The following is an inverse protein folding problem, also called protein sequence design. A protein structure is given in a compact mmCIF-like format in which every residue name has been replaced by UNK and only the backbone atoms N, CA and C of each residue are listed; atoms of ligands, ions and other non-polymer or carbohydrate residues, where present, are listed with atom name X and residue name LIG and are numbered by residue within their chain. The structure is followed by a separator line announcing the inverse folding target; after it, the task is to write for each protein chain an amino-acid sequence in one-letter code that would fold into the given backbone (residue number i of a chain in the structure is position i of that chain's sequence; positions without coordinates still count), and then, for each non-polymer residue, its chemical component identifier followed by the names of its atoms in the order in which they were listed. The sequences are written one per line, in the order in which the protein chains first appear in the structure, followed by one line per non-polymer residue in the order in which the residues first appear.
data_IF_960976448784
#
_entry.id   IF_960976448784
#
_cell.length_a   1.000
_cell.length_b   1.000
_cell.length_c   1.000
_cell.angle_alpha   90.00
_cell.angle_beta   90.00
_cell.angle_gamma   90.00
#
_symmetry.space_group_name_H-M   'P 1'
#
loop_
_entity.id
_entity.type
_entity.pdbx_description
1 polymer ?
#
# COMPACT_ATOMS: atom_id res chain seq x y z
N UNK A 1 12.47 13.74 0.79
CA UNK A 1 13.78 13.05 0.57
C UNK A 1 13.83 13.13 -0.78
N UNK A 2 14.72 13.49 -1.53
CA UNK A 2 14.70 12.78 -2.84
C UNK A 2 16.14 12.87 -2.93
N UNK A 3 16.16 11.71 -3.02
CA UNK A 3 18.28 11.22 -3.09
C UNK A 3 18.27 10.47 -5.10
N UNK A 4 19.19 11.32 -5.63
CA UNK A 4 19.87 11.21 -6.99
C UNK A 4 21.58 10.55 -6.67
N UNK A 5 21.66 9.71 -7.22
CA UNK A 5 22.74 9.00 -7.27
C UNK A 5 23.54 9.08 -8.84
N UNK A 6 25.01 10.02 -8.91
CA UNK A 6 25.34 9.83 -10.20
C UNK A 6 27.32 9.26 -9.65
N UNK A 7 27.05 7.99 -10.78
CA UNK A 7 28.52 7.49 -10.36
C UNK A 7 29.11 7.62 -11.56
N UNK A 8 30.60 7.86 -12.03
CA UNK A 8 31.86 7.39 -12.98
C UNK A 8 33.04 7.37 -12.23
N UNK A 9 33.42 6.37 -12.93
CA UNK A 9 34.38 5.52 -13.15
C UNK A 9 35.12 5.87 -11.89
N UNK A 10 34.45 5.46 -11.40
CA UNK A 10 35.69 5.37 -9.32
C UNK A 10 34.87 6.47 -8.38
N UNK A 11 34.39 7.16 -8.56
CA UNK A 11 33.44 8.34 -8.32
C UNK A 11 32.06 7.81 -8.13
N UNK A 12 31.32 8.37 -7.34
CA UNK A 12 29.98 8.48 -6.51
C UNK A 12 29.73 9.79 -5.91
N UNK A 13 28.45 10.60 -6.38
CA UNK A 13 28.12 12.16 -5.77
C UNK A 13 26.71 11.33 -5.59
N UNK A 14 26.20 11.36 -4.23
CA UNK A 14 24.93 11.69 -4.20
C UNK A 14 24.52 13.27 -3.79
N UNK A 15 23.20 13.21 -4.66
CA UNK A 15 22.81 14.20 -4.15
C UNK A 15 21.35 14.16 -3.02
N UNK A 16 21.58 15.00 -1.95
CA UNK A 16 20.61 14.63 -1.30
C UNK A 16 19.81 15.69 -1.01
N UNK A 17 18.76 15.96 -1.87
CA UNK A 17 17.50 17.20 -1.77
C UNK A 17 16.70 16.98 -0.60
N UNK A 18 17.13 17.14 0.65
CA UNK A 18 16.10 17.93 1.63
C UNK A 18 15.31 18.93 1.97
N UNK A 19 13.66 18.80 1.69
CA UNK A 19 13.05 19.80 1.54
C UNK A 19 13.26 20.22 3.19
N UNK A 20 13.36 21.75 3.63
CA UNK A 20 13.81 22.43 4.80
C UNK A 20 12.40 22.63 5.25
N UNK A 21 12.36 21.53 5.90
CA UNK A 21 11.21 22.05 7.22
C UNK A 21 11.43 23.03 7.99
N UNK A 22 10.08 24.09 7.76
CA UNK A 22 9.91 25.27 8.46
C UNK A 22 9.74 24.55 9.71
N UNK A 23 10.96 24.79 10.97
CA UNK A 23 10.68 24.11 12.20
C UNK A 23 9.75 25.22 13.07
N UNK A 24 8.06 25.60 12.54
CA UNK A 24 7.88 25.97 13.54
C UNK A 24 7.33 25.34 14.45
N UNK A 25 8.21 25.51 15.72
CA UNK A 25 8.01 24.97 16.82
C UNK A 25 7.66 25.04 17.58
N UNK A 26 6.08 25.05 17.21
CA UNK A 26 5.24 25.31 18.14
C UNK A 26 3.68 24.74 18.05
N UNK A 27 3.30 23.80 16.89
CA UNK A 27 2.53 23.11 16.77
C UNK A 27 2.25 21.60 17.02
N UNK A 28 1.83 20.57 18.07
CA UNK A 28 1.44 19.88 17.69
C UNK A 28 3.30 18.96 18.78
N UNK A 29 3.10 18.81 19.42
CA UNK A 29 4.32 17.88 20.34
C UNK A 29 4.06 16.66 19.89
N UNK A 30 4.77 15.99 19.13
CA UNK A 30 5.38 13.97 19.22
C UNK A 30 4.47 13.38 19.75
N UNK A 31 2.98 13.50 20.24
CA UNK A 31 2.17 12.72 20.91
C UNK A 31 2.20 11.54 20.29
N UNK A 32 2.41 10.57 20.27
CA UNK A 32 2.26 8.91 20.10
C UNK A 32 1.35 8.54 20.34
N UNK A 33 -0.21 8.88 19.66
CA UNK A 33 -1.26 8.37 20.35
C UNK A 33 -1.68 6.93 20.15
N UNK A 34 -1.88 6.21 21.37
CA UNK A 34 -2.41 5.19 21.42
C UNK A 34 -3.85 4.81 21.13
N UNK A 35 -4.45 4.01 21.12
CA UNK A 35 -5.49 3.38 21.21
C UNK A 35 -6.50 3.83 22.15
N UNK A 36 -5.89 3.47 23.17
CA UNK A 36 -6.42 3.90 24.82
C UNK A 36 -6.62 5.73 24.72
N UNK A 37 -6.18 6.16 24.31
CA UNK A 37 -6.13 8.16 24.14
C UNK A 37 -7.15 7.97 23.36
N UNK A 38 -8.35 7.11 23.45
CA UNK A 38 -9.84 7.88 22.68
C UNK A 38 -10.97 7.34 23.54
N UNK A 39 -12.10 7.86 23.54
CA UNK A 39 -13.31 7.79 24.24
C UNK A 39 -14.42 6.93 22.70
N UNK A 40 -15.00 5.76 23.30
CA UNK A 40 -15.80 5.44 22.21
C UNK A 40 -17.11 6.74 21.69
N UNK A 41 -17.16 7.31 21.97
CA UNK A 41 -18.09 8.80 22.53
C UNK A 41 -17.51 9.61 21.07
N UNK A 42 -16.30 10.01 21.81
CA UNK A 42 -15.69 10.97 21.12
C UNK A 42 -14.95 10.20 19.49
N UNK A 43 -15.00 8.99 19.48
CA UNK A 43 -14.75 8.48 18.35
C UNK A 43 -16.17 8.45 17.44
N UNK A 44 -17.07 7.91 18.25
CA UNK A 44 -18.34 7.73 16.93
C UNK A 44 -18.98 9.37 16.90
N UNK A 45 -18.40 10.56 17.74
CA UNK A 45 -18.80 12.01 16.91
C UNK A 45 -17.70 12.68 16.28
N UNK A 46 -16.28 12.47 15.98
CA UNK A 46 -15.21 13.24 15.93
C UNK A 46 -14.91 12.39 14.91
N UNK A 47 -15.15 11.06 14.78
CA UNK A 47 -14.19 10.21 13.68
C UNK A 47 -14.94 9.30 12.87
N UNK A 48 -14.34 9.11 11.65
CA UNK A 48 -14.61 8.06 11.31
C UNK A 48 -13.52 6.93 11.37
N UNK A 49 -13.78 5.82 11.70
CA UNK A 49 -12.76 4.95 11.90
C UNK A 49 -12.95 3.89 10.98
N UNK A 50 -11.30 3.33 10.06
CA UNK A 50 -10.99 2.52 9.23
C UNK A 50 -9.95 2.13 9.78
N UNK A 51 -9.90 0.72 9.92
CA UNK A 51 -9.21 -0.34 10.23
C UNK A 51 -8.23 -1.07 9.22
N UNK A 52 -7.43 -0.93 8.86
CA UNK A 52 -6.07 -1.31 7.83
C UNK A 52 -5.28 -2.71 8.02
N UNK A 53 -5.43 -3.72 7.35
CA UNK A 53 -5.03 -4.49 7.04
C UNK A 53 -4.15 -4.88 6.12
N UNK A 54 -3.04 -4.13 6.22
CA UNK A 54 -1.75 -4.77 4.28
C UNK A 54 -1.66 -6.43 4.34
N UNK A 55 -2.09 -6.77 3.28
CA UNK A 55 -1.97 -7.79 2.97
C UNK A 55 -1.01 -8.67 1.89
N UNK A 56 -1.16 -9.72 1.69
CA UNK A 56 -0.47 -10.31 0.58
C UNK A 56 -0.77 -10.22 -0.53
N UNK A 57 -2.34 -10.45 -0.45
CA UNK A 57 -2.65 -10.15 -2.34
C UNK A 57 -3.65 -8.96 -2.27
N UNK A 58 -3.76 -8.17 -1.50
CA UNK A 58 -4.04 -7.25 -1.45
C UNK A 58 -3.45 -6.19 -1.29
N UNK A 59 -2.91 -4.72 -1.14
CA UNK A 59 -2.26 -3.35 -0.74
C UNK A 59 -2.96 -3.51 0.32
N UNK A 60 -4.22 -3.17 0.57
CA UNK A 60 -4.42 -2.96 2.03
C UNK A 60 -6.43 -3.46 1.63
N UNK A 61 -6.80 -4.29 3.06
CA UNK A 61 -8.01 -4.21 3.00
C UNK A 61 -8.13 -3.47 4.49
N UNK A 62 -9.46 -2.55 4.30
CA UNK A 62 -10.02 -1.76 5.59
C UNK A 62 -11.46 -2.00 5.52
N UNK A 63 -11.65 -2.27 6.97
CA UNK A 63 -12.95 -2.59 7.41
C UNK A 63 -13.22 -0.73 7.96
N UNK A 64 -14.03 -0.08 7.36
CA UNK A 64 -15.25 1.12 8.07
C UNK A 64 -16.08 0.96 8.24
N UNK A 65 -15.96 2.12 9.88
CA UNK A 65 -17.06 2.11 10.63
C UNK A 65 -17.00 1.03 12.10
N UNK A 66 -17.58 1.50 13.14
CA UNK A 66 -18.21 0.48 14.47
C UNK A 66 -19.00 -0.40 14.23
N UNK A 67 -19.97 -0.45 13.17
CA UNK A 67 -21.05 -1.88 13.23
C UNK A 67 -19.74 -3.06 12.79
N UNK A 68 -20.10 -4.00 13.85
CA UNK A 68 -19.25 -4.93 13.97
C UNK A 68 -20.18 -6.06 12.93
N UNK A 69 -21.57 -5.76 12.93
CA UNK A 69 -22.30 -6.69 12.08
C UNK A 69 -22.17 -6.13 10.24
N UNK A 70 -22.51 -5.12 10.33
CA UNK A 70 -22.40 -4.58 8.64
C UNK A 70 -21.27 -3.50 8.28
N UNK A 71 -20.11 -3.81 8.66
CA UNK A 71 -18.85 -3.02 7.89
C UNK A 71 -18.61 -2.68 6.46
N UNK A 72 -18.42 -1.49 5.95
CA UNK A 72 -18.08 -1.54 4.70
C UNK A 72 -16.66 -1.72 4.50
N UNK A 73 -16.28 -2.84 3.41
CA UNK A 73 -15.19 -3.38 3.27
C UNK A 73 -14.89 -3.11 2.36
N UNK A 74 -13.57 -1.91 2.52
CA UNK A 74 -13.13 -1.59 1.17
C UNK A 74 -11.54 -2.13 0.74
N UNK A 75 -10.70 -2.74 -0.30
CA UNK A 75 -9.89 -3.10 -0.82
C UNK A 75 -9.02 -2.82 -2.09
N UNK A 76 -8.02 -2.84 -2.13
CA UNK A 76 -7.47 -2.58 -3.01
C UNK A 76 -6.38 -3.98 -3.40
N UNK A 77 -6.87 -4.83 -5.00
CA UNK A 77 -5.67 -5.35 -4.85
C UNK A 77 -4.40 -5.01 -5.57
N UNK A 78 -3.40 -5.85 -5.32
CA UNK A 78 -2.18 -5.87 -6.10
C UNK A 78 -1.75 -5.45 -7.62
N UNK A 79 -2.97 -6.35 -8.11
CA UNK A 79 -2.80 -6.16 -9.59
C UNK A 79 -3.86 -4.52 -10.05
N UNK A 80 -4.95 -4.09 -8.80
CA UNK A 80 -5.82 -2.92 -9.16
C UNK A 80 -4.51 -1.96 -8.90
N UNK A 81 -3.71 -1.85 -7.97
CA UNK A 81 -2.77 -0.94 -7.86
C UNK A 81 -1.29 -1.36 -9.04
N UNK A 82 -0.97 -2.19 -9.55
CA UNK A 82 -0.38 -2.00 -10.98
C UNK A 82 -0.88 -1.17 -11.98
N UNK A 83 -1.61 -1.92 -11.61
CA UNK A 83 -3.09 -0.96 -13.29
C UNK A 83 -2.71 0.24 -12.52
N UNK A 84 -3.20 1.00 -11.71
CA UNK A 84 -3.35 2.54 -11.43
C UNK A 84 -2.08 3.45 -11.94
N UNK A 85 -0.80 2.36 -11.65
CA UNK A 85 0.25 2.79 -11.33
C UNK A 85 0.97 3.19 -12.82
N UNK A 86 0.18 2.37 -13.52
CA UNK A 86 0.93 2.11 -14.74
C UNK A 86 1.77 1.23 -15.26
N UNK A 87 2.23 0.61 -14.30
CA UNK A 87 2.87 -0.61 -14.26
C UNK A 87 3.05 -1.55 -15.33
N UNK A 88 1.30 -2.36 -15.15
CA UNK A 88 1.57 -3.22 -16.25
C UNK A 88 1.61 -2.94 -17.75
N UNK A 89 1.07 -2.10 -18.09
CA UNK A 89 1.44 -1.05 -19.52
C UNK A 89 2.49 -0.85 -19.93
N UNK A 90 3.19 -0.19 -18.89
CA UNK A 90 5.13 0.08 -19.26
C UNK A 90 5.39 -1.54 -19.35
N UNK A 91 5.36 -2.63 -18.03
CA UNK A 91 6.25 -3.47 -18.78
C UNK A 91 5.84 -4.09 -19.72
N UNK A 92 4.84 -4.71 -20.41
CA UNK A 92 4.63 -5.21 -21.32
C UNK A 92 5.20 -4.17 -22.58
N UNK A 93 5.01 -3.24 -22.76
CA UNK A 93 5.75 -2.32 -23.77
C UNK A 93 7.16 -2.47 -23.46
N UNK A 94 7.63 -2.76 -22.06
CA UNK A 94 9.21 -2.65 -22.28
C UNK A 94 9.43 -4.34 -23.00
N UNK A 95 8.79 -5.23 -22.37
CA UNK A 95 9.12 -6.58 -22.81
C UNK A 95 9.20 -6.56 -24.35
N UNK A 96 7.71 -6.34 -24.99
CA UNK A 96 8.09 -5.86 -26.12
C UNK A 96 9.07 -5.49 -27.28
N UNK A 97 9.35 -4.70 -26.55
CA UNK A 97 10.56 -3.62 -27.09
C UNK A 97 11.93 -4.48 -26.41
N UNK A 98 12.13 -5.41 -25.55
CA UNK A 98 13.61 -5.96 -25.11
C UNK A 98 13.34 -7.32 -26.56
N UNK A 99 12.17 -7.49 -27.24
CA UNK A 99 12.32 -8.77 -27.61
C UNK A 99 12.29 -8.44 -29.32
N UNK A 100 12.26 -7.25 -29.47
CA UNK A 100 12.81 -6.90 -30.63
C UNK A 100 13.77 -6.17 -31.07
N UNK A 101 14.45 -5.54 -29.85
CA UNK A 101 16.28 -5.57 -29.72
C UNK A 101 16.70 -6.46 -29.73
N UNK A 102 16.38 -7.83 -29.25
CA UNK A 102 17.07 -8.72 -29.17
C UNK A 102 17.39 -8.41 -27.60
N UNK A 103 17.45 -7.93 -26.95
CA UNK A 103 18.17 -7.57 -25.85
C UNK A 103 17.36 -8.78 -24.63
N UNK A 104 15.92 -9.42 -24.69
CA UNK A 104 15.19 -10.14 -23.78
C UNK A 104 16.59 -11.51 -23.66
N UNK A 105 17.03 -11.75 -25.20
CA UNK A 105 18.25 -13.14 -25.49
C UNK A 105 19.21 -12.40 -24.73
N UNK A 106 19.72 -11.19 -24.63
CA UNK A 106 20.89 -11.30 -24.05
C UNK A 106 21.09 -11.24 -22.69
N UNK A 107 19.80 -10.87 -21.95
CA UNK A 107 19.14 -11.17 -20.32
C UNK A 107 19.26 -12.89 -20.26
N UNK A 108 18.63 -13.26 -20.85
CA UNK A 108 18.15 -14.42 -20.53
C UNK A 108 19.51 -15.59 -19.92
N UNK A 109 20.07 -14.99 -21.26
CA UNK A 109 21.75 -15.93 -21.56
C UNK A 109 23.15 -14.92 -20.49
N UNK A 110 22.35 -14.29 -19.83
CA UNK A 110 23.31 -13.43 -19.10
C UNK A 110 24.21 -14.12 -17.71
N UNK A 111 25.54 -14.38 -17.66
CA UNK A 111 25.76 -15.38 -16.19
C UNK A 111 25.06 -14.84 -15.41
N UNK A 112 25.29 -15.52 -13.98
CA UNK A 112 24.96 -15.03 -12.67
C UNK A 112 25.84 -14.94 -11.90
N UNK A 113 25.45 -12.74 -11.62
CA UNK A 113 26.77 -12.08 -10.92
C UNK A 113 26.81 -13.17 -9.17
N UNK A 114 25.56 -13.50 -9.03
CA UNK A 114 25.88 -14.58 -7.42
C UNK A 114 26.39 -15.63 -7.69
N UNK A 115 27.74 -15.63 -7.00
CA UNK A 115 28.86 -16.50 -7.42
C UNK A 115 29.49 -16.34 -6.46
N UNK A 116 30.01 -17.85 -5.82
CA UNK A 116 31.63 -18.04 -5.10
C UNK A 116 32.54 -18.26 -5.86
N UNK A 117 32.16 -18.58 -7.34
CA UNK A 117 33.57 -19.10 -8.03
C UNK A 117 33.82 -18.08 -9.07
N UNK A 118 35.33 -17.66 -8.76
CA UNK A 118 35.84 -16.61 -9.20
C UNK A 118 35.64 -16.61 -10.82
N UNK A 119 36.16 -18.10 -11.20
CA UNK A 119 36.11 -18.14 -12.96
C UNK A 119 34.35 -18.08 -13.51
N UNK A 120 33.63 -18.24 -12.81
CA UNK A 120 31.84 -18.26 -13.42
C UNK A 120 31.80 -16.33 -12.93
N UNK A 121 32.33 -15.94 -12.13
CA UNK A 121 32.15 -14.26 -12.28
C UNK A 121 32.86 -13.40 -13.17
N UNK A 122 34.06 -14.14 -13.65
CA UNK A 122 35.24 -13.21 -14.58
C UNK A 122 34.15 -13.98 -15.77
N UNK A 123 33.65 -14.51 -16.17
CA UNK A 123 32.53 -14.95 -17.12
C UNK A 123 31.44 -14.23 -17.50
N UNK A 124 31.06 -14.37 -16.36
CA UNK A 124 29.74 -12.66 -16.20
C UNK A 124 30.32 -11.22 -16.42
N UNK A 125 31.31 -10.72 -16.26
CA UNK A 125 32.12 -9.75 -16.47
C UNK A 125 32.24 -9.39 -18.16
N UNK A 126 33.10 -10.72 -18.84
CA UNK A 126 33.32 -10.90 -20.05
C UNK A 126 31.83 -10.78 -20.52
N UNK A 127 31.15 -11.35 -20.48
CA UNK A 127 29.69 -11.20 -20.99
C UNK A 127 29.49 -9.96 -21.18
N UNK A 128 28.99 -9.30 -19.87
CA UNK A 128 28.51 -8.06 -19.88
C UNK A 128 29.26 -6.84 -20.31
N UNK A 129 30.88 -6.89 -20.59
CA UNK A 129 31.09 -5.95 -21.12
C UNK A 129 31.12 -6.56 -22.91
N UNK A 130 30.96 -7.30 -23.24
CA UNK A 130 30.97 -8.18 -24.46
C UNK A 130 29.73 -7.56 -24.96
N UNK A 131 28.09 -7.23 -24.54
CA UNK A 131 27.19 -6.65 -24.38
C UNK A 131 26.81 -5.48 -24.38
N UNK A 132 28.01 -4.99 -23.46
CA UNK A 132 27.62 -3.23 -22.90
C UNK A 132 27.11 -2.14 -23.40
N UNK A 133 28.22 -2.03 -24.83
CA UNK A 133 27.29 -0.89 -25.87
C UNK A 133 25.64 -0.99 -26.31
N UNK A 134 25.27 -2.37 -26.14
CA UNK A 134 24.05 -2.52 -27.19
C UNK A 134 23.12 -2.02 -25.60
N UNK A 135 23.13 -2.68 -24.36
CA UNK A 135 22.42 -2.57 -23.11
C UNK A 135 22.69 -1.26 -22.89
N UNK A 136 23.21 -0.27 -22.95
CA UNK A 136 23.94 1.14 -22.68
C UNK A 136 23.03 1.69 -24.05
N UNK A 137 23.04 1.71 -24.42
CA UNK A 137 21.99 2.11 -26.24
C UNK A 137 20.62 1.71 -25.64
N UNK A 138 19.87 0.48 -25.32
CA UNK A 138 19.27 0.29 -25.12
C UNK A 138 17.96 0.85 -24.02
N UNK A 139 18.79 1.08 -22.66
CA UNK A 139 18.23 1.47 -21.48
C UNK A 139 18.74 2.91 -21.25
N UNK A 140 18.69 3.72 -22.26
CA UNK A 140 19.14 4.99 -22.53
C UNK A 140 18.10 6.42 -22.19
N UNK A 141 18.46 7.12 -21.81
CA UNK A 141 16.93 8.47 -21.31
C UNK A 141 16.24 8.23 -21.75
N UNK A 142 15.71 7.86 -22.92
CA UNK A 142 13.88 7.80 -23.39
C UNK A 142 13.51 6.42 -22.28
N UNK A 143 14.51 5.48 -21.60
CA UNK A 143 13.80 4.18 -20.94
C UNK A 143 13.63 5.31 -19.15
N UNK A 144 14.68 6.08 -18.97
CA UNK A 144 14.58 7.29 -18.03
C UNK A 144 13.21 7.72 -18.02
N UNK A 145 13.05 8.43 -18.85
CA UNK A 145 11.37 9.37 -19.02
C UNK A 145 10.87 7.94 -18.92
N UNK A 146 10.59 7.38 -19.11
CA UNK A 146 9.56 5.97 -18.85
C UNK A 146 9.82 5.74 -17.13
N UNK A 147 10.73 5.08 -16.94
CA UNK A 147 10.89 5.05 -15.42
C UNK A 147 10.43 6.49 -14.04
N UNK A 148 10.68 7.65 -14.64
CA UNK A 148 10.34 9.49 -14.37
C UNK A 148 8.04 9.14 -13.97
N UNK A 149 7.92 8.09 -14.98
CA UNK A 149 6.06 8.42 -15.21
C UNK A 149 5.70 7.42 -14.30
N UNK A 150 6.74 6.30 -13.99
CA UNK A 150 6.26 5.02 -12.99
C UNK A 150 6.11 5.68 -11.64
N UNK A 151 7.44 6.34 -11.63
CA UNK A 151 7.39 6.92 -10.27
C UNK A 151 6.29 8.11 -9.70
N UNK A 152 6.06 9.20 -10.70
CA UNK A 152 5.05 9.87 -10.40
C UNK A 152 3.60 9.24 -10.17
N UNK A 153 3.60 8.01 -11.30
CA UNK A 153 2.35 7.46 -11.31
C UNK A 153 2.09 6.45 -9.95
N UNK A 154 3.30 6.10 -9.59
CA UNK A 154 3.61 5.87 -7.68
C UNK A 154 2.61 6.60 -7.05
N UNK A 155 2.87 7.88 -7.02
CA UNK A 155 2.37 9.04 -6.48
C UNK A 155 1.17 9.06 -6.74
N UNK A 156 0.69 9.18 -7.40
CA UNK A 156 -1.08 9.74 -7.87
C UNK A 156 -2.50 8.67 -7.69
N UNK A 157 -1.06 6.95 -7.46
CA UNK A 157 -2.02 5.70 -7.41
C UNK A 157 -2.22 6.37 -5.88
N UNK A 158 -0.91 6.38 -4.72
CA UNK A 158 -1.28 6.45 -3.61
C UNK A 158 -2.28 7.74 -2.83
N UNK A 159 -2.23 8.44 -3.91
CA UNK A 159 -3.03 10.07 -3.46
C UNK A 159 -4.77 9.33 -3.53
N UNK A 160 -4.80 8.89 -4.88
CA UNK A 160 -5.90 7.81 -5.11
C UNK A 160 -6.80 7.00 -3.90
N UNK A 161 -5.39 6.64 -3.95
CA UNK A 161 -5.76 5.13 -2.94
C UNK A 161 -6.36 5.57 -1.57
N UNK A 162 -5.71 6.76 -0.89
CA UNK A 162 -5.96 7.93 0.32
C UNK A 162 -7.65 8.36 0.23
N UNK A 163 -7.78 8.70 -1.21
CA UNK A 163 -9.04 9.24 -1.39
C UNK A 163 -9.73 8.22 -1.21
N UNK A 164 -10.02 6.94 -1.87
CA UNK A 164 -10.79 5.67 -2.05
C UNK A 164 -11.27 5.38 -0.74
N UNK A 165 -10.38 5.93 0.67
CA UNK A 165 -10.66 5.74 1.55
C UNK A 165 -11.61 6.55 2.75
N UNK A 166 -11.53 7.51 1.80
CA UNK A 166 -12.59 8.78 2.68
C UNK A 166 -13.66 8.83 1.30
N UNK A 167 -13.98 8.34 0.41
CA UNK A 167 -15.38 8.55 -0.13
C UNK A 167 -16.44 7.36 -0.04
N UNK A 168 -17.50 8.01 0.46
CA UNK A 168 -18.73 7.14 0.79
C UNK A 168 -18.85 6.43 -0.81
N UNK A 169 -19.44 4.95 -0.93
CA UNK A 169 -19.86 4.56 -2.49
C UNK A 169 -20.64 4.80 -2.37
N UNK A 170 -20.65 5.63 -3.96
CA UNK A 170 -21.62 6.44 -5.01
C UNK A 170 -21.65 5.18 -5.69
N UNK A 171 -23.07 4.75 -5.31
CA UNK A 171 -23.93 3.32 -6.19
C UNK A 171 -23.30 3.29 -7.44
N UNK A 172 -22.55 2.86 -8.34
CA UNK A 172 -22.04 3.05 -9.47
C UNK A 172 -23.03 1.92 -10.18
N UNK A 173 -24.35 2.45 -10.58
CA UNK A 173 -25.31 1.53 -12.02
C UNK A 173 -24.53 1.53 -12.70
N UNK A 174 -24.10 -0.12 -12.87
CA UNK A 174 -23.48 -0.90 -13.89
C UNK A 174 -24.08 -0.48 -15.56
N UNK A 175 -22.89 0.80 -15.41
CA UNK A 175 -23.10 1.33 -16.93
C UNK A 175 -21.29 1.09 -17.62
N UNK A 176 -20.69 0.28 -18.29
CA UNK A 176 -19.51 0.40 -19.02
C UNK A 176 -19.13 1.68 -19.37
N UNK A 177 -18.24 2.60 -19.08
CA UNK A 177 -17.54 3.48 -19.73
C UNK A 177 -16.42 2.78 -20.89
N UNK A 178 -17.19 2.48 -21.92
CA UNK A 178 -16.47 1.47 -23.10
C UNK A 178 -15.97 3.69 -23.36
N UNK A 179 -14.42 3.81 -22.78
CA UNK A 179 -14.38 5.08 -23.72
C UNK A 179 -13.64 4.61 -24.90
N UNK A 180 -14.33 4.79 -26.15
CA UNK A 180 -13.39 5.31 -27.62
C UNK A 180 -12.52 6.25 -27.34
N UNK A 181 -11.29 5.50 -28.03
CA UNK A 181 -10.20 6.58 -28.35
C UNK A 181 -10.72 7.02 -29.46
N UNK A 182 -10.22 8.46 -29.55
CA UNK A 182 -10.09 9.63 -30.56
C UNK A 182 -9.89 11.19 -30.17
N UNK A 183 -8.80 11.93 -30.34
CA UNK A 183 -8.63 13.36 -30.48
C UNK A 183 -8.11 14.21 -29.29
N UNK A 184 -6.66 13.93 -29.01
CA UNK A 184 -5.99 15.48 -29.55
C UNK A 184 -6.64 16.70 -29.71
N UNK A 185 -7.48 17.23 -29.21
CA UNK A 185 -7.03 18.75 -28.71
C UNK A 185 -7.48 19.41 -28.13
N UNK A 186 -7.06 20.40 -26.93
CA UNK A 186 -7.28 21.83 -26.73
C UNK A 186 -9.07 21.82 -26.49
N UNK A 187 -9.15 21.86 -25.13
CA UNK A 187 -10.03 22.69 -23.96
C UNK A 187 -9.99 22.86 -22.27
N UNK A 188 -9.35 23.68 -22.22
CA UNK A 188 -9.61 23.51 -20.67
C UNK A 188 -11.05 24.11 -20.30
N UNK A 189 -11.39 23.18 -19.44
CA UNK A 189 -13.25 23.66 -18.63
C UNK A 189 -12.86 24.38 -17.56
N UNK A 190 -13.22 26.09 -17.93
CA UNK A 190 -13.29 26.82 -16.03
C UNK A 190 -13.99 25.63 -15.22
N UNK A 191 -12.95 25.18 -13.95
CA UNK A 191 -13.70 25.03 -12.78
C UNK A 191 -14.71 25.86 -12.09
N UNK A 192 -15.93 25.47 -12.22
CA UNK A 192 -17.41 25.70 -11.98
C UNK A 192 -17.39 25.16 -10.71
N UNK A 193 -17.04 25.64 -9.18
CA UNK A 193 -17.00 24.82 -7.80
C UNK A 193 -18.16 24.47 -7.80
N UNK A 194 -18.71 22.88 -7.87
CA UNK A 194 -20.14 22.08 -7.40
C UNK A 194 -20.22 22.35 -6.09
N UNK A 195 -21.70 23.14 -6.09
CA UNK A 195 -22.04 23.22 -4.73
C UNK A 195 -22.09 22.06 -3.71
N UNK A 196 -21.60 21.49 -2.80
CA UNK A 196 -22.11 20.07 -2.27
C UNK A 196 -23.16 21.25 -1.51
N UNK A 197 -24.24 19.69 -1.09
CA UNK A 197 -25.82 20.18 -0.55
C UNK A 197 -24.87 20.22 0.63
N UNK A 198 -25.37 21.72 1.84
CA UNK A 198 -25.04 21.75 3.03
C UNK A 198 -25.33 20.73 4.09
N UNK A 199 -25.10 20.37 5.11
CA UNK A 199 -25.59 19.47 6.35
C UNK A 199 -25.16 18.06 6.38
N UNK A 200 -23.96 17.69 6.25
CA UNK A 200 -23.32 17.19 7.50
C UNK A 200 -22.00 17.53 8.10
N UNK A 201 -22.31 17.05 9.50
CA UNK A 201 -21.06 17.88 10.16
C UNK A 201 -19.82 17.25 9.52
N UNK A 202 -18.74 17.90 8.78
CA UNK A 202 -17.33 17.28 8.85
C UNK A 202 -16.60 16.28 10.08
N UNK A 203 -17.12 14.98 10.41
CA UNK A 203 -16.02 14.34 11.34
C UNK A 203 -14.63 14.20 10.16
N UNK A 204 -13.69 14.23 11.22
CA UNK A 204 -12.33 13.72 10.68
C UNK A 204 -12.10 12.27 10.42
N UNK A 205 -11.72 11.83 9.21
CA UNK A 205 -11.29 10.43 8.94
C UNK A 205 -10.22 9.90 10.27
N UNK A 206 -10.68 8.99 10.71
CA UNK A 206 -9.54 8.44 11.33
C UNK A 206 -9.23 7.07 11.06
N UNK A 207 -7.85 6.77 10.92
CA UNK A 207 -7.39 5.74 10.26
C UNK A 207 -6.21 5.12 11.78
N UNK A 208 -7.35 3.72 11.59
CA UNK A 208 -6.73 2.29 12.42
C UNK A 208 -5.44 1.80 12.25
N UNK A 209 -4.48 1.36 12.29
CA UNK A 209 -3.36 0.68 11.54
C UNK A 209 -3.38 -0.56 12.37
N UNK A 210 -2.58 -1.75 11.41
CA UNK A 210 -2.15 -2.85 11.80
C UNK A 210 -0.63 -2.88 12.47
N UNK A 211 -0.29 -3.04 13.47
CA UNK A 211 1.18 -2.40 14.04
C UNK A 211 2.27 -3.66 13.68
N UNK A 212 1.74 -4.78 13.96
CA UNK A 212 2.98 -5.96 13.53
C UNK A 212 3.56 -6.13 12.04
N UNK A 213 3.13 -5.61 11.62
CA UNK A 213 3.55 -5.34 10.30
C UNK A 213 4.47 -4.49 9.92
N UNK A 214 5.08 -3.61 10.89
CA UNK A 214 5.56 -2.57 10.66
C UNK A 214 7.07 -2.63 11.74
N UNK A 215 7.28 -3.87 12.67
CA UNK A 215 8.25 -4.12 13.13
C UNK A 215 8.69 -5.36 12.72
N UNK A 216 9.03 -5.98 11.68
CA UNK A 216 9.54 -7.63 11.25
C UNK A 216 9.69 -6.87 9.66
N UNK A 217 10.79 -5.87 9.79
CA UNK A 217 11.60 -5.44 9.12
C UNK A 217 12.55 -6.51 7.71
N UNK A 218 12.47 -7.77 7.95
CA UNK A 218 13.53 -8.25 7.49
C UNK A 218 12.80 -9.29 6.47
N UNK A 219 13.56 -9.18 4.76
CA UNK A 219 13.55 -10.16 3.83
C UNK A 219 12.64 -10.20 2.52
N UNK A 220 11.72 -9.25 2.10
CA UNK A 220 11.50 -8.94 1.07
C UNK A 220 11.62 -7.07 0.23
N UNK A 221 12.49 -7.33 -0.43
CA UNK A 221 12.81 -5.48 -0.65
C UNK A 221 11.31 -4.96 -1.05
N UNK A 222 11.17 -5.83 -2.34
CA UNK A 222 9.34 -5.48 -3.13
C UNK A 222 8.35 -4.62 -2.04
N UNK A 223 8.77 -5.57 -0.82
CA UNK A 223 7.47 -5.41 -0.01
C UNK A 223 7.49 -4.24 1.33
N UNK A 224 8.49 -3.60 0.95
CA UNK A 224 9.69 -2.29 1.83
C UNK A 224 8.52 -1.23 1.32
N UNK A 225 8.99 -0.88 0.16
CA UNK A 225 8.64 0.29 -0.99
C UNK A 225 7.05 0.37 -0.53
N UNK A 226 6.11 -0.63 -0.96
CA UNK A 226 4.99 -0.11 -0.56
C UNK A 226 4.24 0.43 0.66
N UNK A 227 4.79 -0.37 1.82
CA UNK A 227 4.73 0.07 3.15
C UNK A 227 4.82 1.19 3.97
N UNK A 228 6.24 1.75 3.17
CA UNK A 228 6.86 3.06 3.20
C UNK A 228 6.20 4.44 2.79
N UNK A 229 5.52 3.76 1.82
CA UNK A 229 5.03 4.97 0.59
C UNK A 229 3.30 5.28 1.41
N UNK A 230 2.91 4.01 1.80
CA UNK A 230 1.13 4.24 2.45
C UNK A 230 1.59 5.13 3.31
N UNK A 231 2.70 4.64 4.76
CA UNK A 231 3.04 5.82 5.24
C UNK A 231 3.13 7.28 4.90
N UNK A 232 4.14 7.14 4.72
CA UNK A 232 4.83 8.67 3.83
C UNK A 232 3.57 9.24 3.43
N UNK A 233 2.31 9.09 2.75
CA UNK A 233 1.42 9.74 2.18
C UNK A 233 0.32 9.85 3.50
N UNK A 234 0.11 8.68 4.45
CA UNK A 234 -0.56 9.24 5.35
C UNK A 234 -0.17 10.35 6.51
N UNK A 235 1.29 10.03 6.74
CA UNK A 235 1.97 11.04 7.80
C UNK A 235 1.56 12.39 7.28
N UNK A 236 1.90 12.47 5.87
CA UNK A 236 1.59 14.25 4.81
C UNK A 236 -0.07 14.59 5.48
N UNK A 237 -0.71 13.45 5.65
CA UNK A 237 -2.31 13.85 5.77
C UNK A 237 -2.04 13.68 7.13
N UNK A 238 -1.93 13.38 8.01
CA UNK A 238 -2.20 13.94 9.28
C UNK A 238 -1.11 14.54 9.88
N UNK A 239 0.20 15.45 9.06
CA UNK A 239 0.84 16.64 9.55
C UNK A 239 0.00 17.80 8.58
N UNK A 240 -1.11 17.34 7.96
CA UNK A 240 -2.08 18.44 7.56
C UNK A 240 -2.94 18.51 8.74
N UNK A 241 -3.44 17.62 9.09
CA UNK A 241 -4.78 17.63 10.20
C UNK A 241 -6.03 16.63 9.29
N UNK A 242 -5.70 16.49 8.08
CA UNK A 242 -6.33 15.77 7.62
C UNK A 242 -6.48 14.26 8.14
N UNK A 243 -6.12 13.67 8.93
CA UNK A 243 -6.00 12.80 9.34
C UNK A 243 -5.21 12.12 10.89
N UNK A 244 -6.01 11.12 11.54
CA UNK A 244 -5.38 10.59 12.55
C UNK A 244 -5.30 9.46 12.37
N UNK A 245 -3.69 8.83 12.60
CA UNK A 245 -3.00 7.56 12.57
C UNK A 245 -2.69 6.99 13.81
N UNK A 246 -3.29 5.82 14.18
CA UNK A 246 -3.06 4.82 15.37
C UNK A 246 -2.54 3.78 15.50
N UNK A 247 -1.51 3.30 15.42
CA UNK A 247 -0.87 1.19 15.51
C UNK A 247 -1.95 0.91 16.53
N UNK A 248 -2.10 -0.50 16.11
CA UNK A 248 -2.94 -1.57 17.40
C UNK A 248 -1.96 -2.70 17.06
N UNK A 249 -2.03 -3.48 18.03
CA UNK A 249 -1.51 -4.45 17.96
C UNK A 249 -1.87 -5.65 17.59
N UNK A 250 -1.37 -6.32 16.48
CA UNK A 250 -2.67 -7.71 15.65
C UNK A 250 -2.41 -8.49 16.58
N UNK A 251 -1.75 -8.98 17.89
CA UNK A 251 -1.12 -10.02 18.17
C UNK A 251 -3.24 -11.26 18.02
N UNK A 252 -2.71 -11.78 17.21
CA UNK A 252 -3.83 -12.95 16.41
C UNK A 252 -4.90 -13.04 15.86
N UNK A 253 -4.71 -11.45 15.30
CA UNK A 253 -5.68 -11.18 14.76
C UNK A 253 -6.55 -11.82 13.25
N UNK A 254 -5.38 -12.47 13.17
CA UNK A 254 -5.50 -13.46 11.79
C UNK A 254 -5.73 -14.73 11.67
N UNK A 255 -5.81 -15.32 13.42
CA UNK A 255 -5.55 -16.92 13.45
C UNK A 255 -7.17 -16.74 14.56
N UNK A 256 -7.60 -15.71 15.20
CA UNK A 256 -8.83 -16.03 15.95
C UNK A 256 -10.23 -15.64 14.92
N UNK A 257 -11.25 -16.42 14.75
CA UNK A 257 -11.81 -16.54 14.09
C UNK A 257 -12.95 -14.96 15.06
N UNK A 258 -13.44 -14.20 13.75
CA UNK A 258 -14.24 -13.12 14.23
C UNK A 258 -15.56 -13.25 14.94
N UNK A 259 -15.99 -14.39 14.45
CA UNK A 259 -17.56 -14.70 14.38
C UNK A 259 -17.61 -15.58 16.11
N UNK A 260 -16.37 -16.41 16.31
CA UNK A 260 -16.71 -17.48 17.37
C UNK A 260 -15.82 -17.10 18.45
N UNK A 261 -14.77 -16.39 18.27
CA UNK A 261 -13.93 -15.83 19.00
C UNK A 261 -12.70 -16.88 19.73
N UNK A 262 -12.55 -18.15 18.92
CA UNK A 262 -11.59 -19.08 18.74
C UNK A 262 -10.31 -18.80 18.20
N UNK A 263 -9.49 -19.73 19.11
CA UNK A 263 -8.64 -19.80 17.70
C UNK A 263 -7.75 -21.28 17.13
N UNK A 264 -8.91 -21.07 16.02
CA UNK A 264 -9.32 -22.53 15.75
C UNK A 264 -9.20 -22.04 14.23
N UNK A 265 -8.66 -20.97 13.28
CA UNK A 265 -8.80 -20.94 12.00
C UNK A 265 -7.68 -21.79 11.14
N UNK A 266 -8.14 -22.71 10.20
CA UNK A 266 -7.05 -23.60 9.36
C UNK A 266 -7.12 -22.37 7.87
N UNK A 267 -6.10 -23.16 6.89
CA UNK A 267 -6.28 -22.71 5.65
C UNK A 267 -7.46 -23.66 4.73
N UNK A 268 -7.66 -23.57 4.29
CA UNK A 268 -8.62 -24.03 3.57
C UNK A 268 -7.98 -25.01 2.50
N UNK A 269 -8.86 -26.30 2.81
CA UNK A 269 -7.84 -27.46 2.05
C UNK A 269 -8.14 -27.01 0.31
N UNK A 270 -7.54 -27.37 -0.59
CA UNK A 270 -7.51 -27.14 -1.94
C UNK A 270 -7.72 -25.97 -2.92
N UNK A 271 -6.81 -24.85 -2.03
CA UNK A 271 -7.18 -23.95 -2.29
C UNK A 271 -5.44 -23.18 -1.96
N UNK A 272 -4.62 -22.78 -2.84
CA UNK A 272 -3.32 -22.70 -3.08
C UNK A 272 -3.39 -21.38 -2.49
N UNK A 273 -2.55 -21.57 -1.21
CA UNK A 273 -2.04 -20.50 -0.64
C UNK A 273 -3.22 -20.13 0.61
N UNK A 274 -2.86 -19.32 1.44
CA UNK A 274 -3.42 -19.27 2.89
C UNK A 274 -4.23 -17.98 2.85
N UNK A 275 -4.91 -17.44 1.66
CA UNK A 275 -5.60 -16.17 1.49
C UNK A 275 -6.96 -16.79 2.44
N UNK A 276 -7.67 -18.04 2.52
CA UNK A 276 -9.29 -18.48 2.35
C UNK A 276 -8.90 -19.13 4.11
N UNK A 277 -9.54 -18.38 5.62
CA UNK A 277 -9.32 -19.72 6.49
C UNK A 277 -10.87 -20.03 6.47
N UNK A 278 -10.90 -21.20 7.46
CA UNK A 278 -12.35 -21.72 7.46
C UNK A 278 -12.06 -22.09 9.26
N UNK A 279 -12.75 -21.59 10.05
CA UNK A 279 -13.02 -22.19 11.73
C UNK A 279 -13.68 -23.43 11.62
N UNK A 280 -12.63 -24.52 12.49
CA UNK A 280 -12.82 -25.72 12.75
C UNK A 280 -14.25 -25.53 13.14
N UNK A 281 -14.50 -24.61 14.51
CA UNK A 281 -15.32 -24.78 15.37
C UNK A 281 -17.00 -24.39 14.46
N UNK A 282 -17.21 -23.11 14.62
CA UNK A 282 -18.19 -22.39 13.50
C UNK A 282 -18.14 -22.49 12.34
N UNK A 283 -17.32 -22.98 11.37
CA UNK A 283 -17.43 -23.38 10.03
C UNK A 283 -17.46 -22.35 9.24
N UNK A 284 -17.29 -20.93 9.72
CA UNK A 284 -17.19 -20.18 9.16
C UNK A 284 -16.31 -19.64 8.01
N UNK A 285 -16.21 -19.13 6.82
CA UNK A 285 -15.28 -18.60 5.69
C UNK A 285 -14.81 -17.57 6.03
N UNK A 286 -13.58 -17.56 5.90
CA UNK A 286 -13.44 -16.14 6.32
C UNK A 286 -12.01 -15.43 4.88
N UNK A 287 -12.21 -14.42 4.20
CA UNK A 287 -10.93 -13.83 3.79
C UNK A 287 -10.23 -13.58 5.36
N UNK A 288 -8.83 -14.04 5.06
CA UNK A 288 -7.87 -13.55 5.96
C UNK A 288 -7.77 -12.51 6.80
N UNK A 289 -6.99 -11.51 5.93
CA UNK A 289 -7.71 -9.84 5.94
C UNK A 289 -8.81 -9.27 6.09
N UNK A 290 -9.70 -9.71 5.77
CA UNK A 290 -11.28 -9.43 6.16
C UNK A 290 -11.15 -9.33 7.90
N UNK A 291 -10.90 -10.54 7.91
CA UNK A 291 -10.90 -11.37 9.30
C UNK A 291 -10.03 -10.14 10.30
N UNK A 292 -8.85 -10.17 9.51
CA UNK A 292 -7.87 -9.72 10.53
C UNK A 292 -8.23 -7.99 10.82
N UNK A 293 -9.02 -7.30 10.04
CA UNK A 293 -9.77 -5.97 9.57
C UNK A 293 -10.85 -6.34 11.10
N UNK A 294 -11.64 -7.05 11.01
CA UNK A 294 -12.81 -7.46 11.68
C UNK A 294 -12.31 -7.28 12.95
N UNK A 295 -11.47 -8.16 13.62
CA UNK A 295 -11.03 -7.73 15.46
C UNK A 295 -10.29 -7.17 15.49
N UNK A 296 -9.46 -6.36 14.62
CA UNK A 296 -9.17 -4.62 15.35
C UNK A 296 -10.17 -4.06 15.71
N UNK A 297 -11.24 -4.18 14.57
CA UNK A 297 -12.41 -3.08 15.13
C UNK A 297 -13.10 -3.67 16.46
N UNK A 298 -13.30 -4.64 16.70
CA UNK A 298 -13.69 -5.66 17.81
C UNK A 298 -12.66 -5.60 19.26
N UNK A 299 -11.49 -5.70 18.70
CA UNK A 299 -9.94 -4.71 20.04
C UNK A 299 -10.62 -3.74 19.88
N UNK A 300 -10.55 -2.69 19.02
CA UNK A 300 -10.68 -1.27 19.49
C UNK A 300 -11.88 -0.90 19.99
N UNK A 301 -12.77 -1.69 19.89
CA UNK A 301 -14.48 -1.46 20.56
C UNK A 301 -14.43 -1.75 22.12
N UNK A 302 -13.86 -2.62 22.37
CA UNK A 302 -13.58 -3.44 23.94
C UNK A 302 -12.62 -1.87 24.35
N UNK A 303 -11.80 -1.88 23.84
CA UNK A 303 -10.53 -0.74 24.57
C UNK A 303 -11.57 0.33 25.00
N UNK A 304 -12.14 1.01 24.15
CA UNK A 304 -12.79 2.51 24.16
C UNK A 304 -14.29 2.11 24.65
N UNK A 305 -14.68 1.17 25.08
CA UNK A 305 -15.50 0.68 25.96
C UNK A 305 -15.11 0.54 27.29
N UNK A 306 -14.01 0.57 27.74
CA UNK A 306 -13.11 0.36 29.01
C UNK A 306 -13.14 -0.75 29.12
N UNK A 307 -13.21 -1.78 28.63
CA UNK A 307 -12.78 -3.15 28.65
C UNK A 307 -11.76 -3.72 29.04
N UNK A 308 -10.84 -2.94 28.23
CA UNK A 308 -9.52 -3.43 27.67
C UNK A 308 -8.85 -4.55 26.67
N UNK A 309 -8.26 -4.81 26.39
CA UNK A 309 -7.81 -5.80 25.54
C UNK A 309 -8.36 -7.09 25.95
N UNK A 310 -9.46 -7.54 24.43
CA UNK A 310 -9.56 -9.09 24.58
C UNK A 310 -8.61 -9.99 24.81
N UNK A 311 -8.87 -11.06 25.92
CA UNK A 311 -7.59 -11.77 25.81
C UNK A 311 -7.39 -13.06 24.87
N UNK A 312 -8.64 -12.78 23.98
CA UNK A 312 -7.51 -13.86 22.72
C UNK A 312 -6.48 -13.31 22.06
N UNK A 313 -6.54 -11.87 22.50
CA UNK A 313 -5.81 -10.93 21.32
C UNK A 313 -4.82 -9.98 22.47
N UNK A 314 -4.31 -10.79 23.67
CA UNK A 314 -3.60 -10.37 24.80
C UNK A 314 -2.28 -11.18 24.49
N UNK A 315 -1.19 -10.43 24.72
CA UNK A 315 -0.14 -11.50 24.92
C UNK A 315 0.31 -11.99 26.37
N UNK A 316 0.10 -12.98 27.10
CA UNK A 316 0.19 -13.23 28.29
C UNK A 316 2.02 -12.87 28.26
#
# INVERSE_FOLDING_TARGET
MFANTVKSDGFSVDFVFNKRTTKDATLIANIDLELEDFGLEEVKQACQPMFLDPGRKSVFTAAIGLDTTNHQIRRCSTAEYYHRTGSTKYIKKLERLKAQKGIKTIETNMPSPKTSQCAAYLLYIEYVLTHVGVLFTFYDYKIAKGRFYLYQGRQRAAEEMEEKKKQEEAKTDGKSKRKRESNYQKQKPKVEARKVPNGKRESAPCSLWCGNVWQRLDKAEEKQVWRQWCFSASAKKETAGDLIAVTIDEYKTSKVCNACNNDSLTSMPGLKGCSVQVCSICKALWQRDINACKNMVSISLSIWDGRGRPFQHSRN
#
